data_IF_708938943302
#
_entry.id   IF_708938943302
#
_cell.length_a   1.000
_cell.length_b   1.000
_cell.length_c   1.000
_cell.angle_alpha   90.00
_cell.angle_beta   90.00
_cell.angle_gamma   90.00
#
_symmetry.space_group_name_H-M   'P 1'
#
loop_
_entity.id
_entity.type
_entity.pdbx_description
1 polymer ?
#
# COMPACT_ATOMS: atom_id res chain seq x y z
N UNK A 1 24.38 -24.57 -2.45
CA UNK A 1 23.03 -23.42 -2.19
C UNK A 1 23.74 -22.95 -0.74
N UNK A 2 23.25 -21.75 -1.21
CA UNK A 2 23.03 -20.62 0.01
C UNK A 2 21.50 -20.23 0.72
N UNK A 3 21.36 -19.26 1.60
CA UNK A 3 20.41 -19.11 1.83
C UNK A 3 20.28 -17.88 2.37
N UNK A 4 20.30 -17.08 1.48
CA UNK A 4 20.21 -15.52 1.71
C UNK A 4 18.74 -14.44 2.39
N UNK A 5 19.24 -13.55 3.24
CA UNK A 5 18.07 -13.20 3.81
C UNK A 5 18.64 -11.82 4.15
N UNK A 6 17.12 -10.85 3.59
CA UNK A 6 17.25 -9.66 2.79
C UNK A 6 15.76 -9.00 3.79
N UNK A 7 16.36 -7.86 4.61
CA UNK A 7 15.46 -7.27 5.79
C UNK A 7 16.23 -5.80 5.47
N UNK A 8 15.00 -4.99 6.23
CA UNK A 8 15.30 -3.60 6.75
C UNK A 8 15.48 -2.54 7.91
N UNK A 9 15.85 -1.72 8.43
CA UNK A 9 15.72 -1.06 10.01
C UNK A 9 15.84 0.04 9.89
N UNK A 10 14.42 1.17 10.44
CA UNK A 10 14.50 2.27 10.42
C UNK A 10 13.42 3.16 9.65
N UNK A 11 12.76 1.82 8.53
CA UNK A 11 11.73 2.90 8.31
C UNK A 11 10.47 3.39 8.33
N UNK A 12 10.37 3.01 9.84
CA UNK A 12 9.51 4.35 10.32
C UNK A 12 10.03 5.28 11.38
N UNK A 13 11.17 5.31 11.42
CA UNK A 13 12.00 6.75 11.89
C UNK A 13 11.80 7.82 11.16
N UNK A 14 11.70 8.87 11.13
CA UNK A 14 11.72 10.17 10.54
C UNK A 14 13.12 10.65 10.36
N UNK A 15 14.17 9.71 10.91
CA UNK A 15 15.61 10.44 10.70
C UNK A 15 16.34 9.11 10.77
N UNK A 16 17.27 9.58 10.32
CA UNK A 16 18.54 8.74 10.04
C UNK A 16 18.40 7.85 8.43
N UNK A 17 19.71 6.72 7.97
CA UNK A 17 19.26 6.50 7.09
C UNK A 17 18.58 5.09 7.59
N UNK A 18 17.69 4.24 5.93
CA UNK A 18 16.75 3.14 6.24
C UNK A 18 18.10 1.75 6.07
N UNK A 19 18.47 1.22 7.11
CA UNK A 19 19.46 0.04 6.70
C UNK A 19 18.65 -1.17 6.13
N UNK A 20 19.42 -1.74 4.76
CA UNK A 20 19.23 -2.86 4.41
C UNK A 20 20.48 -3.68 4.73
N UNK A 21 20.11 -4.82 4.96
CA UNK A 21 20.95 -6.00 5.36
C UNK A 21 20.82 -7.43 4.05
N UNK A 22 21.85 -7.76 3.36
CA UNK A 22 21.66 -9.10 2.87
C UNK A 22 22.43 -10.01 3.57
N UNK A 23 22.28 -11.02 4.49
CA UNK A 23 22.37 -12.21 4.91
C UNK A 23 22.77 -13.47 4.78
N UNK A 24 23.69 -14.26 5.19
CA UNK A 24 23.59 -15.48 4.54
C UNK A 24 24.58 -16.45 6.42
N UNK A 25 24.17 -17.06 6.88
CA UNK A 25 24.31 -17.75 8.01
C UNK A 25 25.10 -19.02 8.08
N UNK A 26 25.16 -19.56 6.77
CA UNK A 26 26.32 -20.57 6.28
C UNK A 26 26.86 -20.81 5.13
N UNK A 27 28.09 -20.19 4.31
CA UNK A 27 28.56 -19.19 5.66
C UNK A 27 28.23 -18.13 6.27
N UNK A 28 28.68 -17.74 7.26
CA UNK A 28 28.15 -16.20 7.39
C UNK A 28 29.12 -15.68 6.85
N UNK A 29 28.08 -14.64 5.86
CA UNK A 29 28.04 -13.15 5.67
C UNK A 29 27.00 -12.31 5.59
N UNK A 30 28.00 -10.58 5.86
CA UNK A 30 26.86 -10.00 5.92
C UNK A 30 27.03 -8.41 5.37
N UNK A 31 26.26 -8.36 4.54
CA UNK A 31 26.26 -6.99 3.43
C UNK A 31 25.21 -6.12 3.66
N UNK A 32 25.65 -4.77 4.14
CA UNK A 32 24.69 -3.63 4.56
C UNK A 32 24.66 -2.66 3.34
N UNK A 33 23.53 -1.80 3.14
CA UNK A 33 23.51 -1.10 2.74
C UNK A 33 22.32 0.55 3.32
N UNK A 34 22.90 1.92 3.08
CA UNK A 34 21.84 2.48 3.73
C UNK A 34 20.99 3.43 2.39
N UNK A 35 19.90 3.63 2.75
CA UNK A 35 19.43 4.66 1.62
C UNK A 35 19.48 6.16 1.79
N UNK A 36 20.11 6.61 1.21
CA UNK A 36 20.43 7.84 1.57
C UNK A 36 19.28 9.11 2.01
N UNK A 37 19.66 9.87 2.67
CA UNK A 37 18.32 10.63 3.32
C UNK A 37 17.37 11.51 2.53
N UNK A 38 18.22 11.92 1.06
CA UNK A 38 17.11 12.09 -0.08
C UNK A 38 18.13 11.57 -0.88
N UNK A 39 17.50 11.66 -2.39
CA UNK A 39 17.65 11.31 -3.85
C UNK A 39 17.04 12.18 -4.68
N UNK A 40 16.95 11.54 -5.98
CA UNK A 40 16.41 11.96 -7.00
C UNK A 40 14.89 11.83 -6.95
N UNK A 41 14.23 12.75 -6.81
CA UNK A 41 12.60 12.47 -6.68
C UNK A 41 11.71 11.53 -8.26
N UNK A 42 12.71 10.98 -8.84
CA UNK A 42 11.85 10.27 -10.15
C UNK A 42 12.43 8.62 -9.72
N UNK A 43 13.02 8.42 -8.55
CA UNK A 43 13.56 6.84 -7.80
C UNK A 43 12.38 7.23 -6.52
N UNK A 44 11.73 5.86 -6.99
CA UNK A 44 10.97 5.42 -5.78
C UNK A 44 11.61 5.03 -4.73
N UNK A 45 11.30 4.81 -3.78
CA UNK A 45 11.52 4.00 -2.56
C UNK A 45 12.29 2.52 -2.68
N UNK A 46 11.15 2.33 -3.86
CA UNK A 46 11.33 0.80 -4.29
C UNK A 46 12.73 0.45 -4.73
N UNK A 47 12.56 1.41 -5.59
CA UNK A 47 13.52 0.95 -6.86
C UNK A 47 14.98 1.38 -6.05
N UNK A 48 15.10 2.46 -5.11
CA UNK A 48 15.88 2.47 -4.45
C UNK A 48 16.38 1.66 -3.79
N UNK A 49 15.52 0.87 -3.12
CA UNK A 49 15.81 -0.32 -2.65
C UNK A 49 16.35 -1.75 -3.27
N UNK A 50 16.18 -1.43 -4.02
CA UNK A 50 16.26 -2.79 -5.50
C UNK A 50 17.63 -2.42 -5.85
N UNK A 51 18.26 -0.96 -5.93
CA UNK A 51 19.52 -1.01 -6.41
C UNK A 51 20.32 -1.07 -5.49
N UNK A 52 19.58 -0.87 -4.11
CA UNK A 52 21.08 -1.29 -2.96
C UNK A 52 20.97 -2.95 -2.76
N UNK A 53 19.67 -3.49 -2.90
CA UNK A 53 20.17 -5.15 -2.66
C UNK A 53 20.47 -5.70 -3.98
N UNK A 54 20.35 -5.36 -5.10
CA UNK A 54 21.16 -5.77 -6.53
C UNK A 54 22.68 -4.98 -6.22
N UNK A 55 23.45 -4.77 -5.81
CA UNK A 55 24.63 -4.08 -5.32
C UNK A 55 25.00 -5.08 -4.21
N UNK A 56 24.10 -5.37 -3.28
CA UNK A 56 24.75 -6.40 -2.34
C UNK A 56 24.78 -7.91 -2.95
N UNK A 57 23.74 -8.23 -3.63
CA UNK A 57 23.51 -9.51 -4.51
C UNK A 57 24.99 -9.72 -5.60
N UNK A 58 25.19 -8.61 -5.71
CA UNK A 58 26.34 -8.83 -6.44
C UNK A 58 28.12 -8.85 -6.38
N UNK A 59 27.77 -8.19 -4.85
CA UNK A 59 29.47 -8.04 -3.38
C UNK A 59 28.99 -9.71 -3.29
N UNK A 60 27.92 -10.05 -2.94
CA UNK A 60 27.54 -11.37 -2.39
C UNK A 60 27.95 -12.63 -3.35
N UNK A 61 28.09 -12.15 -4.46
CA UNK A 61 27.79 -13.48 -5.69
C UNK A 61 27.22 -14.23 -5.61
N UNK A 62 26.08 -13.63 -5.08
CA UNK A 62 24.29 -14.26 -5.46
C UNK A 62 23.99 -14.93 -6.77
N UNK A 63 23.52 -15.76 -6.39
CA UNK A 63 23.66 -17.07 -7.53
C UNK A 63 22.04 -17.48 -7.72
N UNK A 64 21.29 -17.58 -9.12
CA UNK A 64 20.13 -18.62 -8.95
C UNK A 64 20.20 -19.93 -8.93
N UNK A 65 20.59 -20.18 -7.98
CA UNK A 65 20.93 -21.54 -7.84
C UNK A 65 20.57 -21.24 -5.89
N UNK A 66 21.37 -19.99 -5.65
CA UNK A 66 20.71 -19.32 -3.85
C UNK A 66 19.18 -19.44 -3.86
N UNK A 67 18.72 -19.54 -2.92
CA UNK A 67 17.38 -19.48 -2.05
C UNK A 67 17.05 -17.98 -1.46
N UNK A 68 16.37 -17.58 -1.35
CA UNK A 68 16.24 -15.96 -1.07
C UNK A 68 14.73 -15.79 0.03
N UNK A 69 15.31 -15.34 1.04
CA UNK A 69 13.80 -15.20 2.06
C UNK A 69 14.39 -13.64 2.52
N UNK A 70 13.25 -12.98 2.13
CA UNK A 70 12.94 -11.25 1.73
C UNK A 70 11.88 -11.13 2.89
N UNK A 71 11.93 -10.15 3.49
CA UNK A 71 11.24 -9.25 4.34
C UNK A 71 9.41 -9.23 3.63
N UNK A 72 8.83 -9.35 4.23
CA UNK A 72 6.75 -8.81 3.78
C UNK A 72 6.87 -7.22 3.64
N UNK A 73 7.88 -6.26 4.01
CA UNK A 73 7.75 -5.46 3.64
C UNK A 73 7.35 -4.56 2.55
N UNK A 74 6.65 -3.61 2.66
CA UNK A 74 6.62 -2.71 1.43
C UNK A 74 7.52 -1.94 0.34
N UNK A 75 9.18 -1.65 1.04
CA UNK A 75 9.88 -1.47 0.67
C UNK A 75 10.95 -2.77 -0.18
N UNK A 76 10.50 -4.00 0.06
CA UNK A 76 11.21 -5.24 -1.25
C UNK A 76 9.95 -5.31 -2.28
N UNK A 77 8.58 -4.78 -2.53
CA UNK A 77 7.39 -5.38 -3.54
C UNK A 77 9.00 -5.30 -4.79
N UNK A 78 9.47 -3.94 -4.73
CA UNK A 78 10.34 -4.07 -6.31
C UNK A 78 11.29 -5.46 -5.88
N UNK A 79 12.02 -6.10 -4.96
CA UNK A 79 13.10 -6.82 -4.96
C UNK A 79 12.06 -8.06 -5.35
N UNK A 80 10.68 -8.44 -4.93
CA UNK A 80 10.16 -9.62 -4.83
C UNK A 80 9.66 -10.06 -6.31
N UNK A 81 9.09 -8.71 -6.67
CA UNK A 81 8.86 -8.78 -8.44
C UNK A 81 9.97 -9.30 -9.41
N UNK A 82 11.49 -8.38 -8.93
CA UNK A 82 12.66 -8.72 -9.74
C UNK A 82 13.00 -10.04 -9.84
N UNK A 83 13.49 -10.45 -8.56
CA UNK A 83 13.67 -12.06 -8.28
C UNK A 83 12.73 -13.46 -8.84
N UNK A 84 11.56 -12.83 -8.95
CA UNK A 84 9.83 -13.69 -9.68
C UNK A 84 10.36 -13.61 -11.55
N UNK A 85 10.69 -12.41 -12.16
CA UNK A 85 11.48 -12.21 -13.60
C UNK A 85 12.74 -12.63 -13.68
N UNK A 86 13.76 -12.82 -12.75
CA UNK A 86 14.98 -13.23 -13.22
C UNK A 86 15.05 -14.70 -12.94
N UNK A 87 13.98 -15.91 -12.44
CA UNK A 87 13.97 -17.04 -12.06
C UNK A 87 15.07 -16.67 -11.07
N UNK A 88 15.12 -16.10 -9.84
CA UNK A 88 15.53 -16.34 -8.98
C UNK A 88 14.47 -17.43 -7.85
N UNK A 89 14.83 -18.13 -6.79
CA UNK A 89 14.27 -18.86 -5.36
C UNK A 89 13.84 -17.94 -4.82
N UNK A 90 13.00 -17.88 -4.18
CA UNK A 90 12.61 -16.75 -3.46
C UNK A 90 10.99 -16.84 -2.35
N UNK A 91 11.13 -16.71 -1.22
CA UNK A 91 9.47 -16.34 -0.61
C UNK A 91 9.93 -15.37 0.63
N UNK A 92 8.55 -15.25 0.71
CA UNK A 92 8.44 -14.12 1.96
C UNK A 92 8.46 -14.20 3.33
N UNK A 93 9.34 -14.07 4.17
CA UNK A 93 8.83 -14.53 5.40
C UNK A 93 9.16 -13.08 6.58
N UNK A 94 8.70 -13.70 7.56
CA UNK A 94 8.41 -12.36 9.08
C UNK A 94 10.38 -12.88 9.53
N UNK A 95 10.93 -11.57 9.25
CA UNK A 95 12.15 -11.99 9.36
C UNK A 95 12.69 -11.81 11.17
N UNK A 96 13.16 -12.72 11.49
CA UNK A 96 13.75 -12.92 12.58
C UNK A 96 15.07 -13.72 12.97
N UNK A 97 15.80 -14.24 13.68
CA UNK A 97 17.81 -14.08 13.50
C UNK A 97 18.22 -13.21 13.20
N UNK A 98 19.64 -13.73 12.79
CA UNK A 98 20.73 -12.69 12.51
C UNK A 98 20.22 -11.66 11.37
N UNK A 99 19.33 -11.77 10.38
CA UNK A 99 19.27 -10.64 9.87
C UNK A 99 18.51 -9.37 10.20
N UNK A 100 17.32 -9.86 11.38
CA UNK A 100 16.44 -8.68 11.95
C UNK A 100 17.45 -7.91 13.21
N UNK A 101 18.37 -9.00 13.83
CA UNK A 101 19.38 -8.44 14.92
C UNK A 101 20.40 -7.59 13.91
N UNK A 102 20.91 -8.02 12.78
CA UNK A 102 22.03 -6.95 11.90
C UNK A 102 21.22 -5.37 11.89
N UNK A 103 20.13 -5.84 11.22
CA UNK A 103 19.57 -4.82 10.55
C UNK A 103 19.31 -3.31 11.75
N UNK A 104 18.52 -3.71 12.81
CA UNK A 104 18.27 -3.31 14.30
C UNK A 104 19.41 -2.72 14.66
N UNK A 105 20.30 -3.52 15.01
CA UNK A 105 21.75 -3.41 16.18
C UNK A 105 22.37 -1.80 14.52
N UNK A 106 22.39 -2.35 13.25
CA UNK A 106 23.30 -1.02 12.68
C UNK A 106 22.59 0.15 12.29
N UNK A 107 20.93 -0.41 12.93
CA UNK A 107 20.49 1.03 12.62
C UNK A 107 20.48 2.10 14.08
N UNK A 108 20.60 1.48 15.20
CA UNK A 108 21.25 1.61 16.91
C UNK A 108 21.90 2.32 16.62
N UNK A 109 23.14 1.92 15.95
CA UNK A 109 24.71 2.36 15.71
C UNK A 109 24.73 3.70 15.30
N UNK A 110 23.80 3.52 13.93
CA UNK A 110 23.81 4.85 13.47
C UNK A 110 23.38 6.65 14.24
N UNK A 111 22.29 6.55 15.23
CA UNK A 111 21.67 7.31 16.06
C UNK A 111 22.92 7.39 17.47
N UNK A 112 22.85 6.31 17.41
CA UNK A 112 24.37 6.29 18.37
C UNK A 112 25.20 7.38 18.61
N UNK A 113 26.49 6.93 17.43
CA UNK A 113 27.22 7.58 16.26
C UNK A 113 26.77 8.79 16.24
N UNK A 114 25.31 9.49 16.22
CA UNK A 114 25.64 11.00 15.56
C UNK A 114 25.00 11.62 17.29
N UNK A 115 25.35 11.21 18.23
CA UNK A 115 24.94 11.36 19.87
C UNK A 115 23.95 10.98 20.61
N UNK A 116 23.00 10.11 20.16
CA UNK A 116 21.45 9.95 21.07
C UNK A 116 22.02 8.84 21.94
N UNK A 117 21.72 9.21 22.89
CA UNK A 117 22.09 8.58 24.42
C UNK A 117 21.89 6.99 23.95
N UNK A 118 23.42 6.38 24.23
CA UNK A 118 23.59 4.66 23.65
C UNK A 118 22.85 3.80 24.76
N UNK A 119 22.25 4.10 25.92
CA UNK A 119 21.60 3.55 27.16
C UNK A 119 20.05 2.98 26.70
N UNK A 120 19.70 4.17 25.99
CA UNK A 120 18.22 4.20 24.85
C UNK A 120 18.84 3.28 23.90
N UNK A 121 17.85 2.04 24.19
CA UNK A 121 17.49 0.89 23.08
C UNK A 121 16.29 0.73 22.92
N UNK A 122 16.23 0.04 20.96
CA UNK A 122 14.30 -0.47 21.06
C UNK A 122 14.97 -1.62 22.02
N UNK A 123 13.75 -1.95 22.78
CA UNK A 123 12.93 -2.80 23.72
C UNK A 123 11.81 -3.55 22.87
N UNK A 124 11.65 -4.79 23.10
CA UNK A 124 10.68 -5.68 22.99
C UNK A 124 9.78 -4.91 21.52
N UNK A 125 10.39 -4.84 20.43
CA UNK A 125 9.77 -4.34 19.25
C UNK A 125 8.81 -2.58 19.64
N UNK A 126 9.30 -1.91 20.34
CA UNK A 126 8.39 -1.01 20.74
C UNK A 126 8.76 0.14 19.99
N UNK A 127 8.96 0.44 18.81
CA UNK A 127 9.28 1.25 17.87
C UNK A 127 8.62 2.21 18.04
N UNK A 128 7.37 2.61 17.92
CA UNK A 128 6.46 3.61 18.80
C UNK A 128 7.04 4.67 19.45
N UNK A 129 7.22 4.32 20.81
CA UNK A 129 7.74 4.83 21.99
C UNK A 129 9.47 5.48 21.49
N UNK A 130 9.98 4.55 21.18
CA UNK A 130 11.79 4.81 20.53
C UNK A 130 11.58 5.53 19.76
N UNK A 131 11.25 5.32 18.59
CA UNK A 131 11.13 6.67 17.41
C UNK A 131 10.45 8.12 18.40
N UNK A 132 9.60 8.05 19.08
CA UNK A 132 8.90 9.64 19.53
C UNK A 132 10.25 9.96 20.54
N UNK A 133 11.03 9.37 21.35
CA UNK A 133 12.67 9.67 22.05
C UNK A 133 13.61 10.11 20.58
N UNK A 134 13.43 9.44 19.38
CA UNK A 134 14.44 9.55 18.59
C UNK A 134 13.86 11.15 18.44
N UNK A 135 12.60 11.73 17.95
CA UNK A 135 11.70 12.52 17.44
C UNK A 135 12.03 14.07 18.21
N UNK A 136 12.10 13.75 19.06
CA UNK A 136 12.35 14.58 20.75
C UNK A 136 13.92 15.15 20.80
N UNK A 137 14.30 14.27 20.70
CA UNK A 137 16.26 14.43 20.51
C UNK A 137 16.23 15.19 19.40
N UNK A 138 15.66 15.27 18.83
CA UNK A 138 15.97 15.79 16.89
C UNK A 138 15.47 17.14 17.55
N UNK A 139 15.01 17.19 18.16
CA UNK A 139 14.12 18.93 18.33
C UNK A 139 15.07 19.67 19.22
N UNK A 140 15.35 19.49 20.21
CA UNK A 140 16.32 19.79 21.13
C UNK A 140 17.44 20.65 20.86
N UNK A 141 18.12 20.06 19.49
CA UNK A 141 19.11 21.36 18.53
C UNK A 141 18.59 21.10 16.85
N UNK A 142 18.43 22.14 16.57
CA UNK A 142 18.50 22.37 15.11
C UNK A 142 19.36 21.71 14.30
N UNK A 143 20.37 21.60 14.40
CA UNK A 143 21.34 21.11 13.80
C UNK A 143 21.44 19.64 13.74
N UNK A 144 21.08 19.35 14.42
CA UNK A 144 20.41 17.27 14.19
C UNK A 144 19.49 17.48 13.08
N UNK A 145 18.59 18.69 12.46
CA UNK A 145 17.82 18.38 11.30
C UNK A 145 18.84 17.38 9.94
N UNK A 146 19.61 17.67 10.09
CA UNK A 146 20.69 17.15 8.95
C UNK A 146 20.56 15.77 8.70
N UNK A 147 20.43 15.25 9.90
CA UNK A 147 19.66 13.60 9.90
C UNK A 147 18.32 13.21 9.60
N UNK A 148 17.20 14.45 9.25
CA UNK A 148 16.18 14.24 8.91
C UNK A 148 15.55 13.68 7.74
N UNK A 149 15.07 12.24 7.33
CA UNK A 149 14.62 11.99 5.92
C UNK A 149 13.88 13.12 5.37
N UNK A 150 14.49 12.77 4.16
CA UNK A 150 13.37 13.48 2.81
C UNK A 150 12.15 13.06 2.79
N UNK A 151 11.21 13.46 3.28
CA UNK A 151 9.94 12.56 2.92
C UNK A 151 9.31 12.74 1.45
N UNK A 152 9.80 14.09 1.03
CA UNK A 152 8.99 13.95 -0.53
C UNK A 152 9.39 12.70 -1.47
N UNK A 153 10.89 12.35 -1.08
CA UNK A 153 11.13 11.41 -2.64
C UNK A 153 11.17 9.66 -1.70
N UNK A 154 10.76 9.88 0.27
CA UNK A 154 10.13 8.81 0.62
C UNK A 154 8.91 8.25 0.15
N UNK A 155 8.08 9.44 -0.21
CA UNK A 155 6.46 9.31 -0.01
C UNK A 155 5.84 8.67 -1.85
N UNK A 156 4.88 7.88 -1.30
CA UNK A 156 4.49 7.18 -2.28
C UNK A 156 3.90 7.79 -2.96
N UNK A 157 3.88 7.88 -4.50
CA UNK A 157 3.90 8.50 -5.75
C UNK A 157 2.09 9.57 -5.44
N UNK A 158 2.21 10.05 -5.87
CA UNK A 158 0.55 11.16 -5.25
C UNK A 158 -0.73 9.86 -6.07
N UNK A 159 -0.78 9.88 -7.28
CA UNK A 159 -1.54 8.80 -7.79
C UNK A 159 -1.57 7.62 -6.85
N UNK A 160 -1.02 6.81 -6.44
CA UNK A 160 -1.07 5.70 -5.54
C UNK A 160 -2.26 6.37 -4.53
N UNK A 161 -2.43 7.46 -3.92
CA UNK A 161 -3.14 7.97 -2.94
C UNK A 161 -4.19 8.53 -3.65
N UNK A 162 -4.48 8.26 -4.77
CA UNK A 162 -6.00 8.63 -5.16
C UNK A 162 -6.63 7.35 -5.56
N UNK A 163 -7.44 6.41 -4.75
CA UNK A 163 -7.79 5.21 -4.81
C UNK A 163 -9.29 5.52 -5.72
N UNK A 164 -9.48 4.61 -6.32
CA UNK A 164 -11.33 3.89 -6.89
C UNK A 164 -11.54 3.25 -6.63
N UNK A 165 -12.59 3.28 -6.21
CA UNK A 165 -13.11 2.39 -4.75
C UNK A 165 -14.64 2.70 -5.10
N UNK A 166 -15.39 1.66 -4.82
CA UNK A 166 -17.06 1.71 -4.80
C UNK A 166 -17.16 2.72 -3.14
N UNK A 167 -18.35 3.56 -3.23
CA UNK A 167 -18.74 4.12 -2.74
C UNK A 167 -19.73 3.77 -1.79
N UNK A 168 -19.59 3.72 -0.21
CA UNK A 168 -20.70 3.30 0.33
C UNK A 168 -21.67 3.75 0.52
N UNK A 169 -22.42 3.38 1.74
CA UNK A 169 -23.88 3.78 1.96
C UNK A 169 -24.17 5.92 2.33
N UNK A 170 -23.57 6.21 1.96
CA UNK A 170 -23.21 7.94 2.50
C UNK A 170 -23.08 8.49 0.95
N UNK A 171 -23.67 9.57 0.79
CA UNK A 171 -23.47 10.55 -0.13
C UNK A 171 -22.23 11.13 0.12
N UNK A 172 -22.03 11.75 -0.41
CA UNK A 172 -20.62 12.24 -0.55
C UNK A 172 -20.81 13.82 -1.53
N UNK A 173 -19.59 14.81 -1.04
CA UNK A 173 -19.26 15.81 -2.45
C UNK A 173 -18.35 15.69 -2.64
N UNK A 174 -17.99 15.88 -4.26
CA UNK A 174 -16.57 15.85 -5.14
C UNK A 174 -16.23 17.36 -4.83
N UNK A 175 -14.88 17.27 -4.34
CA UNK A 175 -13.61 17.92 -3.99
C UNK A 175 -13.69 19.41 -5.11
N UNK A 176 -13.99 18.51 -6.32
CA UNK A 176 -13.45 19.08 -7.91
C UNK A 176 -14.62 20.05 -7.43
N UNK A 177 -16.01 19.68 -8.58
CA UNK A 177 -17.28 20.36 -9.32
C UNK A 177 -18.48 20.31 -7.99
N UNK A 178 -17.83 19.98 -6.47
CA UNK A 178 -18.64 20.19 -5.61
C UNK A 178 -20.40 19.82 -5.69
N UNK A 179 -20.69 18.92 -6.78
CA UNK A 179 -21.37 18.13 -6.97
C UNK A 179 -21.64 17.13 -6.11
N UNK A 180 -22.42 16.50 -5.67
CA UNK A 180 -22.96 15.17 -4.83
C UNK A 180 -22.35 13.83 -5.59
N UNK A 181 -21.64 13.06 -4.31
CA UNK A 181 -21.51 11.65 -5.42
C UNK A 181 -22.50 10.66 -4.48
N UNK A 182 -22.94 10.20 -5.30
CA UNK A 182 -24.32 9.03 -5.05
C UNK A 182 -23.90 7.81 -4.09
N UNK A 183 -24.32 7.46 -2.97
CA UNK A 183 -24.16 6.47 -2.33
C UNK A 183 -24.02 4.93 -3.23
N UNK A 184 -22.97 3.79 -3.25
CA UNK A 184 -22.91 2.98 -4.57
C UNK A 184 -22.63 3.06 -5.90
N UNK A 185 -21.70 4.39 -5.69
CA UNK A 185 -21.45 4.88 -7.16
C UNK A 185 -19.60 4.49 -7.22
N UNK A 186 -19.24 4.63 -8.09
CA UNK A 186 -17.71 4.56 -8.38
C UNK A 186 -17.35 5.75 -7.70
N UNK A 187 -16.31 6.12 -6.99
CA UNK A 187 -15.57 7.21 -6.38
C UNK A 187 -13.85 6.90 -6.23
N UNK A 188 -13.49 8.23 -5.98
CA UNK A 188 -12.33 8.29 -6.02
C UNK A 188 -12.02 8.93 -4.73
N UNK A 189 -11.08 8.14 -4.04
CA UNK A 189 -10.66 9.07 -2.34
C UNK A 189 -9.38 8.94 -2.51
N UNK A 190 -8.90 10.17 -2.00
CA UNK A 190 -7.78 10.76 -1.75
C UNK A 190 -7.60 10.99 -0.24
N UNK A 191 -6.30 9.67 0.44
CA UNK A 191 -5.91 10.33 1.30
C UNK A 191 -4.85 10.84 2.03
N UNK A 192 -5.08 11.89 3.22
CA UNK A 192 -3.94 12.36 3.20
C UNK A 192 -3.29 12.77 4.92
N UNK A 193 -2.35 13.32 5.17
CA UNK A 193 -2.37 13.79 6.34
C UNK A 193 -2.39 15.57 6.34
N UNK A 194 -3.22 16.27 7.01
CA UNK A 194 -2.82 17.65 7.81
C UNK A 194 -2.44 18.10 9.31
N UNK A 195 -1.85 18.71 9.45
CA UNK A 195 -1.22 18.31 10.91
C UNK A 195 -1.66 17.28 11.58
N UNK A 196 -0.86 15.85 11.11
CA UNK A 196 -0.96 14.52 11.74
C UNK A 196 -2.17 13.88 11.39
N UNK A 197 -3.20 14.62 11.36
CA UNK A 197 -4.76 13.99 11.58
C UNK A 197 -5.05 12.86 9.86
N UNK A 198 -5.29 12.39 9.68
CA UNK A 198 -5.99 12.11 8.50
C UNK A 198 -7.32 12.24 8.37
N UNK A 199 -6.84 12.94 6.78
CA UNK A 199 -8.13 13.30 5.75
C UNK A 199 -8.56 12.32 4.62
N UNK A 200 -9.62 12.92 3.83
CA UNK A 200 -10.01 12.31 2.71
C UNK A 200 -10.27 13.60 1.97
N UNK A 201 -10.27 13.22 0.66
CA UNK A 201 -11.06 14.24 0.10
C UNK A 201 -11.89 13.17 -1.02
N UNK A 202 -13.07 13.38 -1.72
CA UNK A 202 -13.56 12.56 -2.48
C UNK A 202 -14.00 13.68 -3.81
N UNK A 203 -13.87 12.61 -4.73
CA UNK A 203 -13.70 13.22 -6.41
C UNK A 203 -15.01 11.87 -7.52
N UNK A 204 -16.04 12.35 -8.22
CA UNK A 204 -16.39 11.61 -9.23
C UNK A 204 -14.56 10.87 -9.81
N UNK A 205 -14.94 9.97 -10.57
CA UNK A 205 -13.69 9.29 -11.51
C UNK A 205 -13.39 10.43 -12.76
N UNK A 206 -14.10 11.01 -13.09
CA UNK A 206 -13.54 11.89 -13.93
C UNK A 206 -13.47 13.71 -13.97
N UNK A 207 -13.79 13.32 -12.23
CA UNK A 207 -13.44 15.15 -11.54
C UNK A 207 -11.63 14.54 -10.81
N UNK A 208 -11.27 13.06 -11.06
CA UNK A 208 -10.02 12.96 -10.14
C UNK A 208 -8.57 14.15 -10.77
N UNK A 209 -8.16 15.01 -10.22
CA UNK A 209 -7.56 15.50 -11.07
C UNK A 209 -6.18 14.70 -11.52
N UNK A 210 -6.15 13.69 -11.01
CA UNK A 210 -5.11 12.28 -11.84
C UNK A 210 -5.31 11.03 -12.24
N UNK A 211 -4.65 9.88 -13.04
CA UNK A 211 -5.30 8.37 -13.23
C UNK A 211 -5.54 8.18 -12.14
N UNK A 212 -6.65 7.60 -11.42
CA UNK A 212 -6.58 6.85 -9.80
C UNK A 212 -6.26 5.66 -10.21
N UNK A 213 -5.26 5.24 -9.04
CA UNK A 213 -4.95 3.59 -9.03
C UNK A 213 -6.48 2.68 -8.65
N UNK A 214 -6.58 1.71 -9.28
CA UNK A 214 -7.98 1.09 -9.24
C UNK A 214 -8.27 0.07 -8.28
N UNK A 215 -8.90 0.15 -7.28
CA UNK A 215 -8.76 -0.63 -6.29
C UNK A 215 -9.83 -1.49 -6.10
N UNK A 216 -9.25 -3.03 -6.49
CA UNK A 216 -10.79 -4.03 -6.16
C UNK A 216 -12.09 -3.72 -6.75
N UNK A 217 -12.15 -2.72 -7.04
CA UNK A 217 -13.88 -2.04 -7.66
C UNK A 217 -14.32 -3.03 -9.09
N UNK A 218 -15.74 -3.62 -8.60
CA UNK A 218 -15.79 -4.43 -9.57
C UNK A 218 -17.48 -3.27 -9.55
N UNK A 219 -18.00 -2.99 -11.04
CA UNK A 219 -19.16 -2.08 -11.27
C UNK A 219 -20.47 -2.69 -11.71
N UNK A 220 -20.89 -2.59 -11.67
CA UNK A 220 -22.67 -2.89 -12.11
C UNK A 220 -22.95 -1.06 -13.26
N UNK A 221 -23.22 -2.26 -14.50
CA UNK A 221 -24.17 -1.29 -15.29
C UNK A 221 -26.03 -1.99 -15.40
N UNK A 222 -26.64 -1.55 -15.10
CA UNK A 222 -28.16 -1.95 -15.04
C UNK A 222 -28.87 -1.06 -15.43
N UNK A 223 -29.72 -1.77 -16.56
CA UNK A 223 -30.99 -1.04 -16.75
C UNK A 223 -32.44 -1.43 -15.73
N UNK A 224 -32.64 0.09 -15.74
CA UNK A 224 -33.95 -0.34 -13.96
C UNK A 224 -34.51 0.73 -14.79
N UNK A 225 -35.73 0.45 -14.53
CA UNK A 225 -37.36 1.91 -15.12
C UNK A 225 -36.95 2.16 -16.69
N UNK A 226 -36.39 1.59 -17.51
CA UNK A 226 -35.90 2.15 -19.26
C UNK A 226 -34.67 3.46 -18.69
N UNK A 227 -33.80 3.13 -17.15
CA UNK A 227 -32.73 4.24 -17.30
C UNK A 227 -31.56 3.54 -16.65
N UNK A 228 -30.26 3.65 -17.66
CA UNK A 228 -29.28 3.47 -17.15
C UNK A 228 -28.71 3.72 -15.99
N UNK A 229 -28.42 2.85 -15.25
CA UNK A 229 -27.68 3.20 -13.67
C UNK A 229 -26.49 2.44 -13.41
N UNK A 230 -25.45 3.04 -12.78
CA UNK A 230 -23.92 2.60 -12.60
C UNK A 230 -24.14 2.57 -11.21
N UNK A 231 -23.76 1.27 -11.06
CA UNK A 231 -23.96 0.64 -9.13
C UNK A 231 -22.51 -0.09 -8.80
N UNK A 232 -22.41 -0.49 -8.22
CA UNK A 232 -21.17 -1.55 -7.42
C UNK A 232 -21.39 -2.74 -6.90
N UNK A 233 -20.49 -3.59 -7.00
CA UNK A 233 -20.66 -4.79 -6.61
C UNK A 233 -19.51 -5.13 -4.84
N UNK A 234 -20.56 -5.09 -4.65
CA UNK A 234 -20.61 -5.26 -3.02
C UNK A 234 -20.69 -6.81 -2.23
N UNK A 235 -20.42 -6.85 -1.15
CA UNK A 235 -20.50 -8.27 0.19
C UNK A 235 -22.11 -7.45 0.71
N UNK A 236 -23.23 -7.75 0.86
CA UNK A 236 -24.02 -7.77 1.07
C UNK A 236 -23.91 -7.91 3.18
N UNK A 237 -24.51 -6.88 3.82
CA UNK A 237 -24.28 -6.38 4.55
C UNK A 237 -24.96 -7.20 5.56
N UNK A 238 -26.45 -7.53 5.44
CA UNK A 238 -27.35 -8.73 6.05
C UNK A 238 -27.77 -8.73 4.37
N UNK A 239 -28.57 -9.88 4.82
CA UNK A 239 -29.85 -10.57 3.72
C UNK A 239 -31.16 -9.92 3.58
N UNK A 240 -31.07 -9.53 2.47
CA UNK A 240 -32.14 -9.11 2.01
C UNK A 240 -32.81 -9.46 0.78
N UNK A 241 -34.14 -9.14 -0.02
CA UNK A 241 -34.24 -10.11 -1.25
C UNK A 241 -33.97 -9.25 -2.16
N UNK A 242 -33.41 -10.03 -3.22
CA UNK A 242 -33.27 -9.57 -5.05
C UNK A 242 -34.76 -8.32 -5.12
N UNK A 243 -34.25 -7.80 -5.70
CA UNK A 243 -35.52 -7.03 -6.60
C UNK A 243 -36.01 -7.02 -7.84
N UNK A 244 -35.04 -7.83 -8.26
CA UNK A 244 -35.43 -8.49 -9.45
C UNK A 244 -36.08 -9.94 -9.37
N UNK A 245 -35.16 -10.85 -8.96
CA UNK A 245 -36.04 -12.59 -8.92
C UNK A 245 -36.71 -12.76 -7.45
N UNK A 246 -36.61 -11.56 -6.64
CA UNK A 246 -37.51 -12.27 -5.26
C UNK A 246 -36.47 -12.53 -4.12
N UNK A 247 -36.05 -13.23 -4.90
CA UNK A 247 -35.18 -14.53 -3.78
C UNK A 247 -33.90 -13.55 -3.40
N UNK A 248 -33.57 -14.24 -1.59
CA UNK A 248 -32.53 -13.59 -0.75
C UNK A 248 -31.24 -13.65 -1.06
N UNK A 249 -30.60 -12.72 -1.35
CA UNK A 249 -29.11 -12.08 -1.07
C UNK A 249 -28.73 -12.21 -0.03
N UNK A 250 -27.84 -13.76 0.41
CA UNK A 250 -27.66 -14.51 2.21
C UNK A 250 -26.64 -12.54 2.34
N UNK A 251 -26.23 -12.54 3.33
CA UNK A 251 -25.25 -11.70 3.79
C UNK A 251 -24.02 -12.41 3.96
N UNK A 252 -22.63 -11.52 3.31
CA UNK A 252 -21.37 -11.64 2.79
C UNK A 252 -21.34 -12.68 1.40
N UNK A 253 -22.18 -12.77 0.76
CA UNK A 253 -22.04 -12.67 -0.66
C UNK A 253 -22.35 -11.43 -1.12
N UNK A 254 -21.41 -11.75 -2.88
CA UNK A 254 -21.40 -10.80 -3.64
C UNK A 254 -23.00 -9.87 -4.45
N UNK A 255 -23.02 -8.55 -4.03
CA UNK A 255 -24.43 -8.12 -4.65
C UNK A 255 -24.21 -6.76 -5.15
N UNK A 256 -24.94 -6.64 -6.29
CA UNK A 256 -25.21 -5.33 -6.69
C UNK A 256 -25.93 -4.32 -5.58
N UNK A 257 -25.24 -3.49 -5.57
CA UNK A 257 -25.70 -1.80 -4.68
C UNK A 257 -26.10 -1.05 -5.91
N UNK A 258 -27.07 -0.25 -6.22
CA UNK A 258 -27.12 0.86 -6.90
C UNK A 258 -28.20 1.92 -6.40
N UNK A 259 -27.77 3.26 -6.91
CA UNK A 259 -28.60 4.61 -6.55
C UNK A 259 -29.31 4.94 -6.99
N UNK A 260 -30.53 5.32 -7.63
CA UNK A 260 -31.04 6.58 -8.35
C UNK A 260 -30.92 7.60 -7.07
N UNK A 261 -31.70 8.95 -7.87
CA UNK A 261 -32.04 10.08 -6.67
C UNK A 261 -33.63 9.88 -5.44
N UNK A 262 -33.95 8.67 -6.34
CA UNK A 262 -35.58 8.35 -5.96
C UNK A 262 -35.44 6.54 -4.91
N UNK A 263 -35.02 5.74 -5.53
CA UNK A 263 -34.87 4.70 -4.82
C UNK A 263 -33.26 3.73 -4.83
N UNK A 264 -33.22 2.91 -3.99
CA UNK A 264 -32.18 1.92 -4.07
C UNK A 264 -32.10 0.23 -4.62
N UNK A 265 -31.59 0.21 -5.35
CA UNK A 265 -31.42 -1.25 -6.27
C UNK A 265 -30.11 -2.26 -5.43
N UNK A 266 -31.03 -3.23 -5.41
CA UNK A 266 -30.09 -4.37 -4.59
C UNK A 266 -30.71 -5.95 -5.38
N UNK A 267 -29.43 -6.48 -5.37
CA UNK A 267 -29.58 -8.10 -5.97
C UNK A 267 -28.35 -8.68 -6.36
N UNK A 268 -29.04 -10.08 -6.97
CA UNK A 268 -27.76 -10.89 -7.27
C UNK A 268 -27.32 -10.14 -8.44
N UNK A 269 -25.63 -10.10 -8.47
CA UNK A 269 -25.14 -9.91 -10.02
C UNK A 269 -25.61 -10.24 -11.42
N UNK A 270 -25.99 -11.72 -11.05
CA UNK A 270 -26.48 -12.01 -12.19
C UNK A 270 -27.57 -11.61 -12.59
N UNK A 271 -28.50 -11.41 -11.94
CA UNK A 271 -29.92 -10.61 -12.17
C UNK A 271 -30.07 -9.57 -12.92
N UNK A 272 -28.34 -8.79 -12.92
CA UNK A 272 -28.97 -7.39 -13.48
C UNK A 272 -27.44 -7.35 -15.10
N UNK A 273 -27.10 -8.78 -15.39
CA UNK A 273 -26.54 -8.63 -16.49
C UNK A 273 -27.76 -9.09 -17.54
N UNK A 274 -28.94 -9.75 -17.31
CA UNK A 274 -30.12 -10.01 -18.14
C UNK A 274 -30.44 -8.95 -18.77
N UNK A 275 -29.53 -8.01 -19.91
CA UNK A 275 -30.40 -7.06 -20.53
C UNK A 275 -30.59 -7.52 -21.73
N UNK A 276 -31.01 -8.41 -22.68
CA UNK A 276 -31.92 -8.59 -24.07
C UNK A 276 -31.11 -9.46 -24.56
N UNK A 277 -31.22 -10.41 -24.67
CA UNK A 277 -31.20 -11.75 -25.90
C UNK A 277 -32.57 -11.42 -26.66
N UNK A 278 -33.31 -10.71 -26.26
CA UNK A 278 -34.54 -10.73 -27.55
C UNK A 278 -34.55 -9.21 -28.23
N UNK A 279 -33.62 -8.80 -28.47
CA UNK A 279 -33.22 -7.78 -29.39
C UNK A 279 -32.33 -8.55 -30.41
N UNK A 280 -32.47 -9.38 -30.46
CA UNK A 280 -31.65 -10.01 -31.81
C UNK A 280 -31.92 -10.86 -33.12
N UNK A 281 -33.32 -11.00 -33.07
CA UNK A 281 -34.08 -11.29 -33.74
C UNK A 281 -35.27 -10.61 -34.16
N UNK A 282 -34.53 -9.28 -35.17
CA UNK A 282 -35.56 -9.20 -36.57
C UNK A 282 -34.09 -8.25 -36.93
N UNK A 283 -33.34 -9.20 -38.19
CA UNK A 283 -32.73 -9.03 -39.14
C UNK A 283 -32.26 -10.56 -40.01
#
# INVERSE_FOLDING_TARGET
>A
MRNWYIEDAGGGCRAFSEVLVLVCEQPRRIYRRFLPLTWDKNITMEEMALHKVLEMMEEAGATRDDYFYVCSGNIFHGVHRWLTENGYRWETIRMEGLAHEVAENTFQQQITAAGFPAAVKLEERNYREFYKMVDAWLKEDPARRRFVKDMTVRSKPAHLRYLLKANAGSTRLCSRCRKKILPYTPVVQYRFREHGKKKSRFYHPECSPVKPHKNRLQTAHILWNNNFVQGVILKARETMPCMVCRRDVPAGVAAVHARTDKEFIFGHPECFTQVDDSLKREN
#
